data_IF_759077081510
#
_entry.id   IF_759077081510
#
_cell.length_a   1.000
_cell.length_b   1.000
_cell.length_c   1.000
_cell.angle_alpha   90.00
_cell.angle_beta   90.00
_cell.angle_gamma   90.00
#
_symmetry.space_group_name_H-M   'P 1'
#
loop_
_entity.id
_entity.type
_entity.pdbx_description
1 polymer ?
#
# COMPACT_ATOMS: atom_id res chain seq x y z
N UNK A 1 23.59 62.17 -16.79
CA UNK A 1 22.61 62.35 -15.80
C UNK A 1 21.03 62.89 -16.58
N UNK A 2 20.13 61.84 -16.30
CA UNK A 2 19.26 60.49 -15.81
C UNK A 2 18.82 59.86 -16.60
N UNK A 3 19.06 58.68 -16.30
CA UNK A 3 18.23 57.45 -17.27
C UNK A 3 17.08 57.58 -17.79
N UNK A 4 17.09 57.36 -19.53
CA UNK A 4 16.09 57.09 -19.97
C UNK A 4 15.39 55.75 -19.54
N UNK A 5 13.87 56.25 -19.12
CA UNK A 5 13.08 55.37 -18.50
C UNK A 5 12.35 54.09 -19.47
N UNK A 6 13.08 53.23 -19.48
CA UNK A 6 12.15 52.18 -21.05
C UNK A 6 11.18 51.83 -19.90
N UNK A 7 9.85 52.81 -20.45
CA UNK A 7 8.49 51.93 -20.17
C UNK A 7 8.24 50.62 -20.85
N UNK A 8 8.59 49.41 -20.72
CA UNK A 8 8.90 48.52 -21.20
C UNK A 8 7.51 47.74 -20.91
N UNK A 9 6.63 48.10 -21.93
CA UNK A 9 5.36 47.02 -21.91
C UNK A 9 5.12 45.65 -22.21
N UNK A 10 4.59 45.10 -21.57
CA UNK A 10 4.29 43.83 -21.67
C UNK A 10 4.18 43.65 -23.47
N UNK A 11 4.41 42.61 -23.77
CA UNK A 11 4.14 42.60 -25.78
C UNK A 11 3.24 41.33 -25.89
N UNK A 12 2.48 41.32 -26.52
CA UNK A 12 1.27 40.71 -26.91
C UNK A 12 1.77 38.92 -26.79
N UNK A 13 2.71 38.83 -27.45
CA UNK A 13 3.79 37.61 -27.45
C UNK A 13 4.03 37.21 -26.12
N UNK A 14 4.32 38.39 -25.52
CA UNK A 14 5.31 37.70 -23.67
C UNK A 14 4.30 37.61 -22.99
N UNK A 15 3.18 37.92 -23.56
CA UNK A 15 1.91 37.61 -22.50
C UNK A 15 1.33 35.63 -22.74
N UNK A 16 1.23 35.43 -24.15
CA UNK A 16 0.89 34.20 -24.89
C UNK A 16 2.18 33.39 -24.58
N UNK A 17 3.44 33.73 -24.46
CA UNK A 17 4.51 32.91 -23.93
C UNK A 17 4.27 32.85 -22.55
N UNK A 18 4.27 33.60 -21.49
CA UNK A 18 4.48 33.79 -20.19
C UNK A 18 2.89 32.69 -19.94
N UNK A 19 1.62 32.73 -20.54
CA UNK A 19 0.11 32.07 -19.91
C UNK A 19 1.17 30.59 -20.67
N UNK A 20 1.74 30.57 -21.59
CA UNK A 20 1.28 29.17 -22.18
C UNK A 20 3.07 28.72 -21.14
N UNK A 21 3.95 28.85 -21.07
CA UNK A 21 4.49 28.45 -19.99
C UNK A 21 4.00 28.20 -18.23
N UNK A 22 3.31 29.08 -17.87
CA UNK A 22 2.91 28.94 -16.89
C UNK A 22 1.61 27.28 -17.09
N UNK A 23 1.05 27.11 -18.15
CA UNK A 23 -0.22 26.56 -18.22
C UNK A 23 0.66 24.60 -18.34
N UNK A 24 1.87 24.99 -19.40
CA UNK A 24 2.50 23.38 -18.71
C UNK A 24 2.98 23.46 -17.57
N UNK A 25 3.67 23.96 -16.88
CA UNK A 25 3.90 24.28 -15.36
C UNK A 25 2.73 23.82 -14.49
N UNK A 26 1.90 24.27 -14.61
CA UNK A 26 0.26 23.44 -14.46
C UNK A 26 0.12 22.56 -14.33
N UNK A 27 0.19 22.04 -15.56
CA UNK A 27 -0.28 20.79 -16.00
C UNK A 27 0.66 19.69 -15.59
N UNK A 28 2.15 20.04 -15.99
CA UNK A 28 3.15 18.91 -15.09
C UNK A 28 3.26 18.76 -13.82
N UNK A 29 2.61 20.12 -13.16
CA UNK A 29 2.02 19.33 -11.64
C UNK A 29 1.17 19.29 -11.29
N UNK A 30 -0.14 19.11 -11.74
CA UNK A 30 -1.35 18.31 -11.71
C UNK A 30 -1.04 16.98 -11.83
N UNK A 31 -0.09 16.57 -13.16
CA UNK A 31 0.07 15.06 -13.37
C UNK A 31 1.37 14.21 -12.36
N UNK A 32 1.80 14.89 -12.00
CA UNK A 32 3.02 14.81 -10.48
C UNK A 32 2.21 14.59 -9.62
N UNK A 33 1.52 15.30 -9.16
CA UNK A 33 0.18 14.89 -8.18
C UNK A 33 -0.13 13.31 -8.68
N UNK A 34 -1.14 13.53 -9.55
CA UNK A 34 -1.79 12.30 -9.84
C UNK A 34 -1.09 11.19 -9.65
N UNK A 35 0.19 11.07 -10.38
CA UNK A 35 1.16 9.91 -10.08
C UNK A 35 1.49 9.27 -8.82
N UNK A 36 1.75 10.47 -7.74
CA UNK A 36 2.08 10.72 -6.16
C UNK A 36 0.87 9.96 -5.74
N UNK A 37 -0.32 10.78 -6.23
CA UNK A 37 -1.52 10.16 -5.42
C UNK A 37 -1.57 8.44 -5.66
N UNK A 38 -1.34 7.95 -7.08
CA UNK A 38 -1.76 7.34 -7.58
C UNK A 38 -0.75 5.69 -6.97
N UNK A 39 0.47 6.26 -6.97
CA UNK A 39 1.76 5.65 -6.18
C UNK A 39 1.77 5.23 -4.76
N UNK A 40 1.34 6.31 -3.91
CA UNK A 40 0.99 6.14 -2.42
C UNK A 40 -0.27 5.40 -2.64
N UNK A 41 -1.23 5.63 -2.95
CA UNK A 41 -2.95 4.85 -3.19
C UNK A 41 -2.48 3.41 -3.09
N UNK A 42 -1.51 2.89 -4.19
CA UNK A 42 -1.63 0.86 -3.83
C UNK A 42 -0.59 0.93 -2.38
N UNK A 43 0.14 1.95 -2.37
CA UNK A 43 1.47 1.22 -0.78
C UNK A 43 0.64 1.02 0.39
N UNK A 44 -0.16 2.13 0.50
CA UNK A 44 -0.98 2.18 2.06
C UNK A 44 -1.59 0.37 2.10
N UNK A 45 -2.46 -0.09 0.64
CA UNK A 45 -2.83 -0.65 0.54
C UNK A 45 -2.04 -2.04 0.93
N UNK A 46 -1.20 -1.94 0.17
CA UNK A 46 0.48 -3.16 0.17
C UNK A 46 0.49 -3.43 1.46
N UNK A 47 0.60 -2.06 2.44
CA UNK A 47 1.08 -2.31 3.73
C UNK A 47 0.20 -2.74 4.63
N UNK A 48 -1.07 -2.46 4.52
CA UNK A 48 -2.40 -3.35 5.28
C UNK A 48 -2.25 -4.61 5.03
N UNK A 49 -1.95 -4.83 3.86
CA UNK A 49 -2.36 -6.35 2.99
C UNK A 49 -1.48 -7.45 4.08
N UNK A 50 -0.15 -6.58 4.11
CA UNK A 50 0.85 -7.03 4.97
C UNK A 50 1.05 -7.19 6.29
N UNK A 51 0.48 -6.15 6.80
CA UNK A 51 -0.03 -6.29 8.41
C UNK A 51 -1.08 -7.04 8.53
N UNK A 52 -2.14 -7.16 8.21
CA UNK A 52 -3.40 -8.38 8.19
C UNK A 52 -2.66 -9.60 8.08
N UNK A 53 -1.57 -10.04 7.33
CA UNK A 53 -0.77 -11.64 7.05
C UNK A 53 -0.04 -11.46 8.24
N UNK A 54 0.57 -10.52 8.99
CA UNK A 54 1.89 -10.75 9.69
C UNK A 54 0.62 -10.95 11.29
N UNK A 55 -0.34 -9.97 11.75
CA UNK A 55 -1.52 -10.39 12.40
C UNK A 55 -1.77 -11.87 12.71
N UNK A 56 -2.10 -12.89 11.24
CA UNK A 56 -2.68 -13.87 11.17
C UNK A 56 -1.27 -14.72 12.05
N UNK A 57 -0.12 -14.57 11.12
CA UNK A 57 1.44 -15.01 11.61
C UNK A 57 1.41 -15.47 13.02
N UNK A 58 1.31 -14.07 13.63
CA UNK A 58 1.89 -14.24 14.81
C UNK A 58 0.17 -15.04 15.63
N UNK A 59 -1.09 -15.05 15.39
CA UNK A 59 -1.73 -15.46 15.95
C UNK A 59 -1.81 -17.21 15.87
N UNK A 60 -1.17 -17.67 14.85
CA UNK A 60 -0.55 -18.93 14.39
C UNK A 60 0.37 -18.87 15.19
N UNK A 61 1.59 -18.20 16.17
CA UNK A 61 2.76 -18.36 16.73
C UNK A 61 2.49 -18.58 18.41
N UNK A 62 1.48 -17.83 18.79
CA UNK A 62 0.81 -18.10 19.84
C UNK A 62 -0.19 -18.72 19.97
N UNK A 63 -1.28 -19.26 19.48
CA UNK A 63 -2.10 -20.51 19.52
C UNK A 63 -1.72 -21.46 19.29
N UNK A 64 -0.77 -21.69 17.98
CA UNK A 64 -0.13 -22.89 17.61
C UNK A 64 -1.38 -23.04 16.70
N UNK A 65 -0.64 -24.00 15.40
CA UNK A 65 -1.64 -23.42 14.13
C UNK A 65 -3.10 -24.20 14.24
N UNK A 66 -2.87 -25.37 15.05
CA UNK A 66 -4.14 -26.14 15.14
C UNK A 66 -5.40 -25.18 15.94
N UNK A 67 -4.99 -23.92 16.71
CA UNK A 67 -6.02 -23.83 17.62
C UNK A 67 -6.37 -22.25 16.23
N UNK A 68 -5.38 -21.99 15.28
CA UNK A 68 -5.20 -20.28 14.55
C UNK A 68 -6.33 -21.06 13.83
N UNK A 69 -5.89 -22.27 12.89
CA UNK A 69 -7.39 -22.93 12.19
C UNK A 69 -8.44 -21.97 12.08
N UNK A 70 -9.22 -22.37 13.47
CA UNK A 70 -10.22 -22.04 13.34
C UNK A 70 -10.88 -20.59 13.71
N UNK A 71 -9.66 -19.70 13.62
CA UNK A 71 -9.99 -18.36 13.32
C UNK A 71 -11.00 -17.29 12.52
N UNK A 72 -11.74 -16.74 12.50
CA UNK A 72 -12.38 -15.77 11.09
C UNK A 72 -10.69 -15.29 9.87
N UNK A 73 -11.66 -15.80 8.62
CA UNK A 73 -10.93 -15.69 7.35
C UNK A 73 -11.17 -14.41 6.89
N UNK A 74 -12.02 -13.58 7.46
CA UNK A 74 -12.54 -11.95 7.47
C UNK A 74 -12.07 -11.24 8.14
N UNK A 75 -11.36 -10.51 8.14
CA UNK A 75 -10.70 -9.28 8.83
C UNK A 75 -10.54 -7.83 8.73
N UNK A 76 -11.95 -7.48 9.29
CA UNK A 76 -11.75 -5.35 8.93
C UNK A 76 -10.49 -4.93 9.57
N UNK A 77 -9.52 -4.23 8.47
CA UNK A 77 -8.35 -3.38 8.82
C UNK A 77 -8.29 -2.51 8.23
N UNK A 78 -8.49 -1.31 8.53
CA UNK A 78 -8.90 0.36 8.05
C UNK A 78 -9.59 0.15 7.53
N UNK A 79 -9.89 0.75 6.30
CA UNK A 79 -11.42 1.35 5.16
C UNK A 79 -11.66 -0.18 4.81
N UNK A 80 -11.11 -1.57 4.48
CA UNK A 80 -11.47 -2.61 4.36
C UNK A 80 -11.81 -3.79 4.77
N UNK A 81 -12.28 -4.69 4.01
CA UNK A 81 -12.35 -5.99 4.56
C UNK A 81 -11.55 -6.70 4.07
N UNK A 82 -10.59 -7.57 4.65
CA UNK A 82 -9.58 -8.50 4.35
C UNK A 82 -10.12 -10.20 4.06
N UNK A 83 -9.81 -10.92 3.27
CA UNK A 83 -10.31 -12.47 3.23
C UNK A 83 -8.86 -13.21 3.28
N UNK A 84 -8.69 -13.77 4.28
CA UNK A 84 -7.64 -14.66 4.27
C UNK A 84 -7.74 -16.29 3.62
N UNK A 85 -6.50 -16.25 2.93
CA UNK A 85 -6.56 -17.95 2.45
C UNK A 85 -5.43 -18.41 2.97
N UNK A 86 -5.34 -19.34 3.64
CA UNK A 86 -4.45 -20.39 3.75
C UNK A 86 -4.41 -21.71 3.83
N UNK A 87 -2.83 -21.95 3.36
CA UNK A 87 -2.45 -23.10 3.11
C UNK A 87 -1.46 -24.18 4.01
N UNK A 88 -1.70 -24.59 4.55
CA UNK A 88 -0.76 -25.76 5.90
C UNK A 88 0.04 -26.80 5.46
N UNK A 89 0.98 -26.95 5.65
CA UNK A 89 1.79 -28.13 5.29
C UNK A 89 2.86 -28.59 6.53
N UNK A 90 3.14 -29.82 7.12
CA UNK A 90 3.70 -30.09 8.37
C UNK A 90 4.95 -30.47 7.95
N UNK A 91 5.92 -29.72 8.89
CA UNK A 91 7.29 -29.93 7.99
C UNK A 91 7.97 -30.88 9.03
N UNK A 92 9.41 -31.65 8.58
CA UNK A 92 10.14 -33.01 9.08
C UNK A 92 10.02 -32.54 10.33
N UNK A 93 10.46 -31.48 11.13
CA UNK A 93 10.75 -30.93 12.65
C UNK A 93 8.93 -31.20 13.53
N UNK A 94 7.87 -30.93 12.68
CA UNK A 94 6.43 -31.81 13.44
C UNK A 94 6.02 -30.23 13.89
N UNK A 95 6.53 -28.95 13.24
CA UNK A 95 6.00 -27.62 13.24
C UNK A 95 5.41 -27.61 11.94
N UNK A 96 3.90 -26.68 12.20
CA UNK A 96 3.47 -26.52 10.98
C UNK A 96 3.90 -25.47 10.35
N UNK A 97 4.30 -25.39 8.77
CA UNK A 97 4.30 -24.34 8.14
C UNK A 97 2.98 -23.83 7.51
N UNK A 98 2.74 -22.63 7.66
CA UNK A 98 1.79 -21.93 7.26
C UNK A 98 2.08 -20.99 6.15
N UNK A 99 1.30 -20.96 4.72
CA UNK A 99 1.30 -20.05 3.98
C UNK A 99 -0.14 -18.86 3.88
N UNK A 100 0.14 -17.87 4.37
CA UNK A 100 -1.17 -16.95 4.30
C UNK A 100 -1.20 -15.92 3.57
N UNK A 101 -2.46 -15.56 2.97
CA UNK A 101 -2.97 -14.28 1.87
C UNK A 101 -3.61 -13.78 2.09
N UNK A 102 -3.18 -12.50 2.21
CA UNK A 102 -4.42 -11.36 2.66
C UNK A 102 -5.19 -11.44 1.51
N UNK A 103 -6.48 -10.69 0.96
CA UNK A 103 -7.19 -9.96 -0.45
C UNK A 103 -8.20 -9.18 0.24
N UNK A 104 -8.00 -8.05 -0.56
CA UNK A 104 -9.18 -7.20 -0.55
C UNK A 104 -9.69 -6.98 -1.73
N UNK A 105 -10.85 -6.64 -2.14
CA UNK A 105 -11.47 -6.77 -3.42
C UNK A 105 -10.96 -5.49 -4.07
N UNK A 106 -10.43 -5.53 -5.66
CA UNK A 106 -9.94 -4.36 -5.86
C UNK A 106 -8.47 -3.59 -5.28
N UNK A 107 -7.97 -4.81 -4.33
CA UNK A 107 -6.65 -3.83 -3.58
C UNK A 107 -5.50 -5.14 -3.90
N UNK A 108 -4.47 -4.17 -4.37
CA UNK A 108 -2.78 -5.48 -3.71
C UNK A 108 -3.44 -6.10 -2.61
N UNK A 109 -2.75 -7.58 -2.59
CA UNK A 109 -2.55 -8.36 -1.48
C UNK A 109 -1.20 -8.29 -1.41
N UNK A 110 -1.36 -9.20 0.30
CA UNK A 110 0.17 -9.51 0.92
C UNK A 110 0.21 -10.92 1.22
N UNK A 111 1.35 -11.21 1.28
CA UNK A 111 1.89 -13.06 1.77
C UNK A 111 2.77 -12.85 2.93
N UNK A 112 2.71 -13.79 3.46
CA UNK A 112 3.71 -14.23 4.46
C UNK A 112 3.48 -15.82 4.52
N UNK A 113 4.51 -16.16 5.08
CA UNK A 113 5.19 -18.06 5.91
C UNK A 113 5.34 -17.86 6.50
N UNK A 114 4.84 -18.24 7.58
CA UNK A 114 5.09 -18.49 8.87
C UNK A 114 5.26 -20.52 9.62
N UNK A 115 6.37 -20.60 10.08
CA UNK A 115 6.58 -21.79 10.73
C UNK A 115 5.98 -21.64 12.53
N UNK A 116 5.45 -22.33 12.62
CA UNK A 116 4.19 -22.31 14.10
C UNK A 116 4.01 -23.46 14.51
N UNK A 117 4.59 -23.83 16.08
CA UNK A 117 4.00 -24.91 16.67
C UNK A 117 2.49 -25.64 16.24
N UNK A 118 2.57 -26.86 16.08
CA UNK A 118 0.89 -27.63 15.71
C UNK A 118 0.32 -26.95 16.95
N UNK A 119 0.70 -27.66 18.12
CA UNK A 119 -0.25 -26.92 19.08
C UNK A 119 0.75 -26.73 20.33
N UNK A 120 0.12 -25.55 21.25
CA UNK A 120 0.94 -25.28 22.29
C UNK A 120 0.38 -25.67 23.51
N UNK A 121 1.35 -26.58 24.14
CA UNK A 121 1.11 -27.12 25.48
C UNK A 121 0.58 -25.85 26.68
N UNK A 122 -0.06 -25.62 27.15
CA UNK A 122 -0.30 -25.34 28.44
C UNK A 122 1.09 -25.22 29.46
#
# INVERSE_FOLDING_TARGET
MMEGDRTRGVTLLELVIAVFVLSIGTLAALRSVDHASRALGGEAARFMALEVALNRAEEYRLLGARAAVSLDRRVEYGPYEWHLEISEETTRAGFTEATILARSEGQPGGRIVVIAQTEVLP
#
